data_IF_224364272416
#
_entry.id   IF_224364272416
#
_cell.length_a   1.000
_cell.length_b   1.000
_cell.length_c   1.000
_cell.angle_alpha   90.00
_cell.angle_beta   90.00
_cell.angle_gamma   90.00
#
_symmetry.space_group_name_H-M   'P 1'
#
loop_
_entity.id
_entity.type
_entity.pdbx_description
1 polymer ?
#
# COMPACT_ATOMS: atom_id res chain seq x y z
N UNK A 1 3.43 7.15 22.21
CA UNK A 1 3.17 6.98 20.85
C UNK A 1 2.33 8.60 20.50
N UNK A 2 3.30 9.19 19.53
CA UNK A 2 3.12 10.58 19.17
C UNK A 2 2.62 10.85 18.47
N UNK A 3 1.09 11.27 19.10
CA UNK A 3 -0.29 11.42 18.53
C UNK A 3 0.07 12.86 17.33
N UNK A 4 0.37 12.80 16.49
CA UNK A 4 0.63 13.42 15.48
C UNK A 4 -1.01 14.32 15.24
N UNK A 5 -1.11 15.31 15.07
CA UNK A 5 -2.74 15.93 14.94
C UNK A 5 -2.51 15.96 13.13
N UNK A 6 -3.66 15.52 12.62
CA UNK A 6 -3.91 14.85 11.32
C UNK A 6 -3.94 15.95 10.30
N UNK A 7 -4.24 16.89 10.85
CA UNK A 7 -4.74 18.29 10.35
C UNK A 7 -2.82 18.93 10.13
N UNK A 8 -2.30 18.30 10.85
CA UNK A 8 -0.85 19.18 10.17
C UNK A 8 -0.01 18.56 9.26
N UNK A 9 0.75 19.19 8.41
CA UNK A 9 2.20 18.79 7.34
C UNK A 9 2.90 17.74 8.21
N UNK A 10 3.74 17.80 9.35
CA UNK A 10 4.28 16.84 10.04
C UNK A 10 4.09 15.70 10.01
N UNK A 11 2.04 15.43 10.12
CA UNK A 11 1.33 14.34 10.03
C UNK A 11 1.51 13.53 8.75
N UNK A 12 1.07 14.21 7.95
CA UNK A 12 1.21 13.85 6.16
C UNK A 12 2.37 13.84 5.37
N UNK A 13 3.35 14.35 6.04
CA UNK A 13 4.72 14.36 5.47
C UNK A 13 4.82 12.73 5.97
N UNK A 14 5.04 12.41 7.68
CA UNK A 14 5.56 10.75 8.06
C UNK A 14 4.80 9.83 7.03
N UNK A 15 3.08 9.88 7.18
CA UNK A 15 2.58 9.23 6.53
C UNK A 15 3.01 8.60 5.07
N UNK A 16 3.29 9.66 4.34
CA UNK A 16 3.81 9.70 3.47
C UNK A 16 4.97 8.80 3.18
N UNK A 17 5.70 9.07 3.79
CA UNK A 17 7.46 8.38 3.92
C UNK A 17 6.92 6.88 4.07
N UNK A 18 5.96 6.76 4.89
CA UNK A 18 5.60 4.89 5.57
C UNK A 18 4.92 4.72 4.42
N UNK A 19 3.55 5.44 3.68
CA UNK A 19 3.49 4.95 2.75
C UNK A 19 4.31 3.66 1.05
N UNK A 20 5.34 5.43 1.05
CA UNK A 20 5.90 5.06 0.28
C UNK A 20 7.10 4.09 0.26
N UNK A 21 7.87 4.18 2.00
CA UNK A 21 8.55 2.98 2.17
C UNK A 21 7.98 1.52 1.85
N UNK A 22 6.74 1.43 2.50
CA UNK A 22 6.06 0.20 2.31
C UNK A 22 5.26 -0.68 1.12
N UNK A 23 5.28 0.82 -0.49
CA UNK A 23 4.45 0.32 -1.75
C UNK A 23 6.64 -0.17 -1.98
N UNK A 24 7.62 0.27 -1.93
CA UNK A 24 9.00 -0.43 -2.10
C UNK A 24 8.75 -1.88 -1.57
N UNK A 25 8.78 -2.08 -0.35
CA UNK A 25 9.02 -2.85 0.91
C UNK A 25 7.91 -4.31 0.07
N UNK A 26 6.38 -3.89 -0.32
CA UNK A 26 5.84 -4.65 -0.98
C UNK A 26 6.31 -5.01 -2.58
N UNK A 27 6.80 -3.94 -3.35
CA UNK A 27 7.59 -4.06 -4.44
C UNK A 27 8.37 -5.33 -4.58
N UNK A 28 8.92 -4.84 -3.87
CA UNK A 28 10.72 -6.09 -3.66
C UNK A 28 9.66 -7.66 -3.03
N UNK A 29 8.54 -7.63 -1.99
CA UNK A 29 7.92 -9.17 -1.89
C UNK A 29 7.52 -9.54 -3.38
N UNK A 30 7.01 -8.89 -4.39
CA UNK A 30 6.43 -9.24 -5.68
C UNK A 30 7.18 -9.56 -6.44
N UNK A 31 8.22 -9.23 -6.55
CA UNK A 31 9.50 -9.14 -7.63
C UNK A 31 10.45 -10.63 -6.45
N UNK A 32 10.57 -10.84 -5.69
CA UNK A 32 11.35 -11.50 -4.93
C UNK A 32 10.53 -13.17 -4.71
N UNK A 33 9.15 -12.96 -4.19
CA UNK A 33 8.60 -13.92 -3.67
C UNK A 33 7.40 -14.04 -4.75
N UNK A 34 6.90 -13.46 -5.58
CA UNK A 34 5.59 -13.95 -6.34
C UNK A 34 5.77 -13.61 -7.46
N UNK A 35 7.05 -12.90 -8.50
CA UNK A 35 7.39 -13.15 -9.37
C UNK A 35 8.42 -14.48 -10.10
N UNK A 36 9.37 -15.06 -9.56
CA UNK A 36 9.63 -16.27 -9.89
C UNK A 36 8.52 -17.41 -10.00
N UNK A 37 7.28 -17.82 -9.15
CA UNK A 37 6.32 -18.83 -9.23
C UNK A 37 5.48 -18.23 -10.25
N UNK A 38 5.37 -16.94 -10.49
CA UNK A 38 4.03 -16.67 -11.76
C UNK A 38 4.94 -16.26 -12.60
N UNK A 39 6.27 -16.41 -13.03
CA UNK A 39 7.41 -16.75 -14.60
C UNK A 39 7.12 -17.98 -14.93
N UNK A 40 7.23 -19.17 -13.87
CA UNK A 40 7.46 -20.58 -14.38
C UNK A 40 6.34 -21.14 -14.59
N UNK A 41 5.88 -21.92 -15.86
CA UNK A 41 4.82 -22.63 -16.16
C UNK A 41 4.48 -23.55 -14.73
N UNK A 42 5.23 -24.01 -13.51
CA UNK A 42 4.64 -24.35 -12.79
C UNK A 42 4.04 -23.33 -11.80
N UNK A 43 3.33 -22.53 -12.26
CA UNK A 43 2.41 -21.85 -11.54
C UNK A 43 1.27 -22.30 -10.71
N UNK A 44 0.29 -23.36 -11.44
CA UNK A 44 -0.33 -23.98 -10.74
C UNK A 44 0.14 -25.32 -9.47
N UNK A 45 1.52 -25.49 -9.49
CA UNK A 45 2.05 -26.65 -8.22
C UNK A 45 2.17 -25.59 -7.57
N UNK A 46 2.98 -24.26 -7.85
CA UNK A 46 3.43 -23.38 -6.67
C UNK A 46 1.66 -22.92 -5.94
N UNK A 47 0.81 -22.72 -6.46
CA UNK A 47 -0.51 -21.95 -6.38
C UNK A 47 -1.05 -23.16 -5.39
N UNK A 48 -1.09 -24.59 -5.74
CA UNK A 48 -1.72 -25.77 -4.72
C UNK A 48 -0.48 -26.13 -3.72
N UNK A 49 0.54 -25.89 -3.80
CA UNK A 49 1.18 -26.00 -2.52
C UNK A 49 1.30 -24.72 -1.44
N UNK A 50 0.80 -23.26 -1.93
CA UNK A 50 1.18 -22.00 -0.87
C UNK A 50 0.00 -21.76 -0.65
N UNK A 51 -1.35 -22.45 -0.71
CA UNK A 51 -2.81 -22.24 -0.67
C UNK A 51 -3.03 -23.98 -0.41
N UNK A 52 -3.27 -23.96 1.33
CA UNK A 52 -3.88 -24.75 1.52
C UNK A 52 -5.27 -25.22 1.20
N UNK A 53 -5.92 -25.32 0.17
CA UNK A 53 -7.20 -25.55 -0.42
C UNK A 53 -8.12 -24.37 -0.58
N UNK A 54 -8.79 -24.35 -1.73
CA UNK A 54 -9.25 -23.62 -2.57
C UNK A 54 -10.02 -22.20 -2.00
N UNK A 55 -10.40 -22.18 -0.80
CA UNK A 55 -10.89 -20.98 -0.11
C UNK A 55 -9.69 -20.07 0.57
N UNK A 56 -8.89 -20.33 1.19
CA UNK A 56 -7.32 -20.12 1.48
C UNK A 56 -6.44 -19.38 0.65
N UNK A 57 -6.32 -20.05 -0.47
CA UNK A 57 -5.80 -19.04 -1.59
C UNK A 57 -6.48 -18.22 -2.20
N UNK A 58 -8.14 -18.17 -2.27
CA UNK A 58 -8.72 -17.34 -2.75
C UNK A 58 -8.50 -16.16 -2.26
N UNK A 59 -8.59 -16.02 -0.59
CA UNK A 59 -8.51 -14.99 0.15
C UNK A 59 -7.19 -14.39 0.48
N UNK A 60 -6.23 -15.22 -0.02
CA UNK A 60 -5.28 -14.35 -0.10
C UNK A 60 -4.61 -14.01 -1.06
N UNK A 61 -4.91 -14.30 -2.63
CA UNK A 61 -4.75 -13.35 -3.94
C UNK A 61 -5.96 -12.32 -3.53
N UNK A 62 -6.64 -12.15 -3.19
CA UNK A 62 -7.66 -10.78 -2.92
C UNK A 62 -6.57 -9.67 -1.90
N UNK A 63 -6.14 -10.11 -1.17
CA UNK A 63 -5.08 -9.41 -0.17
C UNK A 63 -3.69 -9.39 -1.02
N UNK A 64 -3.86 -10.26 -2.13
CA UNK A 64 -2.33 -10.00 -2.69
C UNK A 64 -2.49 -9.05 -3.29
N UNK A 65 -3.59 -8.84 -4.16
CA UNK A 65 -4.06 -7.51 -4.64
C UNK A 65 -4.73 -5.99 -4.43
N UNK A 66 -5.46 -6.46 -3.13
CA UNK A 66 -6.47 -5.14 -2.31
C UNK A 66 -4.86 -4.32 -1.61
N UNK A 67 -4.20 -5.19 -1.04
CA UNK A 67 -2.85 -4.42 -0.43
C UNK A 67 -2.35 -3.41 -0.83
N UNK A 68 -1.83 -3.34 -2.19
CA UNK A 68 -1.04 -2.82 -2.71
C UNK A 68 -1.88 -1.35 -2.98
N UNK A 69 -2.84 -1.76 -3.81
CA UNK A 69 -3.89 -0.67 -3.96
C UNK A 69 -4.41 0.31 -2.79
N UNK A 70 -4.48 -0.30 -1.48
CA UNK A 70 -4.73 0.72 -0.43
C UNK A 70 -3.52 1.58 0.28
N UNK A 71 -2.17 0.44 -0.37
CA UNK A 71 -0.85 1.74 -0.03
C UNK A 71 -1.03 2.55 -0.70
N UNK A 72 -1.13 2.33 -1.81
CA UNK A 72 -1.03 3.83 -2.95
C UNK A 72 -2.12 4.56 -2.59
N UNK A 73 -3.52 3.88 -2.47
CA UNK A 73 -4.61 5.72 -1.81
C UNK A 73 -4.08 5.90 -0.68
N UNK A 74 -3.37 5.41 0.09
CA UNK A 74 -3.03 6.11 1.17
C UNK A 74 -1.78 7.07 1.15
N UNK A 75 -0.87 6.46 -0.08
CA UNK A 75 -0.02 7.48 -0.57
C UNK A 75 -0.24 8.57 -1.09
N UNK A 76 -1.40 8.91 -1.98
CA UNK A 76 -2.25 9.96 -2.69
C UNK A 76 -2.84 10.81 -2.24
N UNK A 77 -3.34 10.27 -1.13
CA UNK A 77 -3.87 10.75 0.05
C UNK A 77 -3.18 11.76 0.80
N UNK A 78 -2.16 11.06 1.12
CA UNK A 78 -1.11 12.48 2.07
C UNK A 78 -0.30 12.90 1.36
N UNK A 79 0.24 12.65 0.05
CA UNK A 79 0.33 13.77 -1.39
C UNK A 79 -0.57 14.93 -1.51
N UNK A 80 -1.93 14.31 -1.57
CA UNK A 80 -2.74 15.13 -2.23
C UNK A 80 -2.85 16.35 -0.94
N UNK A 81 -2.69 16.03 0.36
CA UNK A 81 -3.13 16.53 1.20
C UNK A 81 -2.10 18.03 1.58
N UNK A 82 -0.49 17.32 1.32
CA UNK A 82 0.57 18.21 1.61
C UNK A 82 0.36 19.13 0.42
N UNK A 83 0.15 19.18 -0.92
CA UNK A 83 -0.16 19.70 -2.14
C UNK A 83 -1.08 20.94 -1.82
N UNK A 84 -2.19 20.12 -0.79
CA UNK A 84 -3.73 21.25 -0.90
C UNK A 84 -3.73 21.88 0.54
N UNK A 85 -3.01 21.65 1.26
CA UNK A 85 -2.86 22.55 2.87
C UNK A 85 -2.80 23.89 2.21
N UNK A 86 -1.60 24.46 2.10
CA UNK A 86 -2.24 26.22 1.90
C UNK A 86 -3.15 26.66 0.82
N UNK A 87 -4.07 25.76 0.14
CA UNK A 87 -5.55 26.16 -0.37
C UNK A 87 -6.61 26.49 0.74
N UNK A 88 -6.59 25.00 1.65
CA UNK A 88 -7.38 25.12 2.79
C UNK A 88 -7.74 26.11 3.60
N UNK A 89 -6.00 26.20 4.45
CA UNK A 89 -6.02 28.09 5.29
C UNK A 89 -6.70 29.28 4.77
N UNK A 90 -6.71 29.24 3.18
CA UNK A 90 -6.76 30.76 2.20
C UNK A 90 -8.48 31.01 2.75
N UNK A 91 -9.22 29.79 2.44
CA UNK A 91 -10.68 29.81 1.92
C UNK A 91 -11.44 30.37 3.44
N UNK A 92 -10.87 29.86 4.43
CA UNK A 92 -11.46 29.93 6.12
C UNK A 92 -10.95 31.51 6.84
N UNK A 93 -10.21 32.50 5.84
CA UNK A 93 -9.68 33.30 6.23
C UNK A 93 -10.23 34.63 5.29
N UNK A 94 -11.15 34.36 4.38
CA UNK A 94 -12.54 35.32 4.04
C UNK A 94 -13.52 35.92 4.91
#
# INVERSE_FOLDING_TARGET
MLKFDKNTIPYHITNLVFYIFTLVVIGLIYVYVFYPPLSDIATQDFFASFGLRESGGLLFFLLLLITPLLVLYGAIYHLFRIITFNKTNRTVSQ
#
